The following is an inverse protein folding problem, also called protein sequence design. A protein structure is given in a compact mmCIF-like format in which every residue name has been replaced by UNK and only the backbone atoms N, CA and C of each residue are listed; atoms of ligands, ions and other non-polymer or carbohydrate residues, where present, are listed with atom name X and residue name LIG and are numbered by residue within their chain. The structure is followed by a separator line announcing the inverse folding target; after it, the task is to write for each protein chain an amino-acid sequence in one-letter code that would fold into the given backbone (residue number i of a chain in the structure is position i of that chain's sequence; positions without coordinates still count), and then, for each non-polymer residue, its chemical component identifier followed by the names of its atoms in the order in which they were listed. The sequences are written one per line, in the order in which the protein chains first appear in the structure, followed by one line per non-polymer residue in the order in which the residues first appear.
data_IF_869880772093
#
_entry.id   IF_869880772093
#
_cell.length_a   1.000
_cell.length_b   1.000
_cell.length_c   1.000
_cell.angle_alpha   90.00
_cell.angle_beta   90.00
_cell.angle_gamma   90.00
#
_symmetry.space_group_name_H-M   'P 1'
#
loop_
_entity.id
_entity.type
_entity.pdbx_description
1 polymer ?
#
# COMPACT_ATOMS: atom_id res chain seq x y z
N UNK A 1 12.35 -17.17 3.71
CA UNK A 1 11.45 -16.70 3.69
C UNK A 1 10.22 -17.56 3.47
N UNK A 2 9.97 -17.69 2.53
CA UNK A 2 9.02 -18.59 2.34
C UNK A 2 8.25 -20.01 2.80
N UNK A 3 9.38 -20.90 3.36
CA UNK A 3 9.52 -21.93 4.37
C UNK A 3 8.60 -22.32 5.45
N UNK A 4 8.29 -21.42 6.14
CA UNK A 4 7.56 -21.68 7.03
C UNK A 4 6.30 -22.02 7.17
N UNK A 5 5.87 -22.71 7.37
CA UNK A 5 4.38 -23.44 7.85
C UNK A 5 3.07 -21.61 8.15
N UNK A 6 2.26 -21.21 8.07
CA UNK A 6 1.73 -19.97 8.46
C UNK A 6 0.91 -20.67 9.84
N UNK A 7 0.69 -22.18 10.12
CA UNK A 7 -0.47 -22.45 10.93
C UNK A 7 0.05 -22.06 12.39
N UNK A 8 1.45 -21.59 12.60
CA UNK A 8 2.13 -21.41 13.37
C UNK A 8 1.95 -19.74 14.24
N UNK A 9 1.61 -19.18 12.88
CA UNK A 9 1.05 -18.07 13.11
C UNK A 9 0.07 -17.48 12.58
N UNK A 10 -0.95 -17.68 14.27
CA UNK A 10 -2.50 -17.51 14.89
C UNK A 10 -3.04 -16.65 14.12
N UNK A 11 -2.75 -15.20 13.30
CA UNK A 11 -3.96 -14.67 12.89
C UNK A 11 -3.30 -13.51 12.21
N UNK A 12 -2.24 -13.65 11.21
CA UNK A 12 -2.25 -13.01 9.82
C UNK A 12 -3.82 -12.69 9.11
N UNK A 13 -3.78 -11.48 8.49
CA UNK A 13 -5.01 -11.24 7.97
C UNK A 13 -4.59 -10.48 7.08
N UNK A 14 -5.27 -10.21 5.80
CA UNK A 14 -4.72 -8.80 4.64
C UNK A 14 -5.03 -7.60 4.96
N UNK A 15 -4.09 -7.35 6.36
CA UNK A 15 -4.02 -5.78 6.56
C UNK A 15 -1.96 -5.83 6.64
N UNK A 16 -1.99 -4.28 6.55
CA UNK A 16 -0.73 -4.14 7.47
C UNK A 16 -0.96 -3.32 8.53
N UNK A 17 -0.20 -2.93 9.51
CA UNK A 17 -0.15 -1.70 10.49
C UNK A 17 1.19 -0.86 10.58
N UNK A 18 0.92 0.28 10.01
CA UNK A 18 1.74 1.14 10.09
C UNK A 18 1.74 2.41 11.00
N UNK A 19 3.31 2.48 11.80
CA UNK A 19 3.44 3.54 12.62
C UNK A 19 3.78 4.86 11.86
N UNK A 20 2.29 5.76 11.72
CA UNK A 20 2.84 7.19 11.32
C UNK A 20 3.28 7.93 12.80
N UNK A 21 4.19 8.61 12.72
CA UNK A 21 5.10 9.95 14.21
C UNK A 21 4.03 9.14 15.07
N UNK A 22 3.46 8.25 15.71
CA UNK A 22 3.12 7.44 16.79
C UNK A 22 1.48 7.80 16.80
N UNK A 23 0.69 7.68 15.44
CA UNK A 23 -0.16 7.45 15.52
C UNK A 23 -0.46 5.79 14.25
N UNK A 24 -0.29 4.45 15.25
CA UNK A 24 -0.75 3.42 14.45
C UNK A 24 -1.50 2.84 13.31
N UNK A 25 -2.11 3.22 11.71
CA UNK A 25 -2.83 3.18 11.16
C UNK A 25 -2.82 1.63 10.54
N UNK A 26 -3.88 1.35 10.49
CA UNK A 26 -4.26 -0.17 9.73
C UNK A 26 -4.35 -0.13 8.27
N UNK A 27 -3.96 -1.05 7.44
CA UNK A 27 -4.33 -0.46 6.23
C UNK A 27 -4.97 -1.60 5.33
N UNK A 28 -5.69 -2.11 4.46
CA UNK A 28 -6.57 -3.33 4.24
C UNK A 28 -4.93 -3.55 3.03
N UNK A 29 -4.27 -4.80 2.76
CA UNK A 29 -3.47 -4.53 1.63
C UNK A 29 -4.95 -5.42 0.01
N UNK A 30 -5.75 -5.61 0.45
CA UNK A 30 -7.12 -5.58 -0.49
C UNK A 30 -8.28 -5.18 0.25
N UNK A 31 -9.47 -5.27 -0.37
CA UNK A 31 -11.06 -4.92 -0.11
C UNK A 31 -11.27 -5.84 0.90
N UNK A 32 -12.02 -5.19 2.19
CA UNK A 32 -11.95 -6.26 3.38
C UNK A 32 -10.80 -7.22 3.79
N UNK A 33 -9.82 -7.08 3.82
CA UNK A 33 -8.49 -7.52 4.19
C UNK A 33 -8.36 -7.83 5.65
N UNK A 34 -9.08 -7.11 6.30
CA UNK A 34 -9.20 -7.16 7.80
C UNK A 34 -10.23 -8.37 8.26
N UNK A 35 -10.88 -8.79 7.53
CA UNK A 35 -11.72 -9.82 7.94
C UNK A 35 -11.35 -11.10 6.80
N UNK A 36 -10.12 -11.31 6.35
CA UNK A 36 -9.72 -12.31 5.59
C UNK A 36 -8.30 -12.79 6.15
N UNK A 37 -8.31 -14.22 6.43
CA UNK A 37 -7.45 -14.63 6.89
C UNK A 37 -5.99 -15.52 6.06
N UNK A 38 -4.93 -15.04 5.95
CA UNK A 38 -3.97 -15.68 5.37
C UNK A 38 -3.77 -16.90 5.78
N UNK A 39 -3.81 -18.15 4.68
CA UNK A 39 -3.96 -19.49 4.90
C UNK A 39 -2.71 -19.69 4.29
N UNK A 40 -2.41 -20.95 4.10
CA UNK A 40 -1.08 -21.41 3.25
C UNK A 40 -1.53 -21.27 1.82
N UNK A 41 -2.54 -21.67 1.73
CA UNK A 41 -3.20 -21.71 -0.12
C UNK A 41 -2.59 -20.08 -0.34
N UNK A 42 -3.06 -19.04 0.04
CA UNK A 42 -3.39 -17.64 -0.17
C UNK A 42 -2.02 -16.74 0.17
N UNK A 43 -0.92 -17.29 1.08
CA UNK A 43 0.09 -16.83 1.32
C UNK A 43 0.87 -15.64 0.39
N UNK A 44 0.53 -16.71 -0.94
CA UNK A 44 1.99 -16.11 -2.05
C UNK A 44 1.11 -14.22 -2.56
N UNK A 45 -0.42 -14.67 -2.07
CA UNK A 45 -1.08 -13.30 -2.71
C UNK A 45 -0.78 -12.54 -1.30
N UNK A 46 -0.80 -12.68 -0.21
CA UNK A 46 -0.50 -12.18 0.87
C UNK A 46 0.89 -11.31 1.03
N UNK A 47 2.37 -12.23 0.25
CA UNK A 47 3.68 -11.58 0.29
C UNK A 47 3.62 -10.83 -1.30
N UNK A 48 2.81 -10.69 -2.10
CA UNK A 48 2.99 -10.09 -3.12
C UNK A 48 2.17 -8.64 -3.31
N UNK A 49 1.27 -8.61 -2.28
CA UNK A 49 0.47 -7.35 -2.04
C UNK A 49 1.73 -7.21 -0.74
N UNK A 50 2.19 -7.53 0.13
CA UNK A 50 2.86 -6.80 1.01
C UNK A 50 3.65 -6.11 0.36
N UNK A 51 4.92 -6.99 -0.47
CA UNK A 51 5.55 -6.38 -1.21
C UNK A 51 5.26 -5.16 -2.42
N UNK A 52 4.54 -5.16 -2.72
CA UNK A 52 3.75 -4.27 -3.39
C UNK A 52 3.30 -2.71 -3.13
N UNK A 53 2.65 -3.25 -1.92
CA UNK A 53 2.23 -1.98 -0.47
C UNK A 53 3.71 -1.61 -0.08
N UNK A 54 4.50 -2.04 0.15
CA UNK A 54 6.08 -1.85 1.00
C UNK A 54 6.82 -0.83 -0.49
N UNK A 55 6.56 -1.03 -1.62
CA UNK A 55 7.16 -0.60 -3.16
C UNK A 55 6.69 1.23 -3.48
N UNK A 56 4.90 1.04 -3.16
CA UNK A 56 4.28 2.62 -3.28
C UNK A 56 4.22 3.10 -2.13
N UNK A 57 4.59 2.37 -0.65
CA UNK A 57 4.60 3.03 -0.04
C UNK A 57 5.59 3.87 0.22
N UNK A 58 6.92 3.93 -0.13
CA UNK A 58 7.75 4.28 -0.10
C UNK A 58 8.50 5.17 -0.68
N UNK A 59 7.72 5.32 -1.71
CA UNK A 59 7.47 6.83 -3.05
C UNK A 59 6.55 7.38 -2.77
N UNK A 60 5.40 6.85 -1.90
CA UNK A 60 4.06 8.25 -1.88
C UNK A 60 4.53 9.65 -1.36
N UNK A 61 5.32 9.71 -0.66
CA UNK A 61 5.53 10.92 0.03
C UNK A 61 6.22 11.68 -1.04
N UNK A 62 7.40 11.51 -1.44
CA UNK A 62 7.83 12.14 -2.58
C UNK A 62 6.83 12.10 -3.69
N UNK A 63 5.77 11.31 -3.85
CA UNK A 63 4.65 11.86 -5.17
C UNK A 63 3.87 13.12 -4.94
N UNK A 64 3.21 12.85 -3.00
CA UNK A 64 2.52 13.52 -3.19
C UNK A 64 3.42 15.05 -2.98
N UNK A 65 4.57 15.28 -2.45
CA UNK A 65 5.32 16.75 -2.24
C UNK A 65 5.61 17.06 -3.93
N UNK A 66 5.32 16.31 -4.86
CA UNK A 66 5.97 16.44 -6.34
C UNK A 66 4.56 16.96 -6.75
N UNK A 67 3.48 16.45 -6.10
CA UNK A 67 1.98 16.71 -7.23
C UNK A 67 1.35 18.19 -6.40
N UNK A 68 1.71 18.51 -5.18
CA UNK A 68 2.07 19.84 -4.16
C UNK A 68 2.36 20.61 -4.79
N UNK A 69 3.95 20.35 -5.22
CA UNK A 69 4.43 21.49 -5.64
C UNK A 69 3.60 21.67 -7.18
N UNK A 70 3.21 20.62 -7.83
CA UNK A 70 3.23 20.69 -9.38
C UNK A 70 1.27 22.14 -9.72
N UNK A 71 0.79 21.36 -8.71
CA UNK A 71 -0.51 22.27 -8.18
C UNK A 71 -0.56 23.10 -7.87
N UNK A 72 0.39 23.28 -7.15
CA UNK A 72 1.13 25.06 -6.82
C UNK A 72 1.60 25.95 -7.81
N UNK A 73 2.15 25.70 -8.58
CA UNK A 73 2.45 25.99 -9.97
C UNK A 73 1.84 26.39 -11.02
N UNK A 74 0.88 25.27 -11.32
CA UNK A 74 -0.16 24.65 -11.97
C UNK A 74 -1.56 25.20 -11.88
N UNK A 75 -2.19 26.01 -12.15
CA UNK A 75 -3.86 25.87 -12.07
C UNK A 75 -4.39 24.48 -12.70
N UNK A 76 -5.05 23.85 -11.85
CA UNK A 76 -5.45 22.72 -12.42
C UNK A 76 -6.15 22.93 -13.47
N UNK A 77 -6.93 23.99 -14.11
CA UNK A 77 -7.50 23.87 -15.11
C UNK A 77 -6.58 24.15 -16.39
N UNK A 78 -5.51 23.89 -16.57
CA UNK A 78 -4.12 23.80 -17.49
C UNK A 78 -3.55 22.25 -18.02
N UNK A 79 -4.08 21.81 -16.96
CA UNK A 79 -3.67 20.15 -17.38
C UNK A 79 -4.13 19.45 -18.52
N UNK A 80 -6.03 19.65 -18.68
CA UNK A 80 -6.53 18.93 -19.28
C UNK A 80 -6.19 19.44 -21.22
N UNK A 81 -4.60 20.04 -21.08
CA UNK A 81 -4.24 20.50 -22.53
C UNK A 81 -3.13 19.99 -23.03
N UNK A 82 -2.09 19.05 -21.99
CA UNK A 82 -1.30 18.69 -22.27
C UNK A 82 -1.30 16.93 -22.42
N UNK A 83 -2.22 16.97 -23.67
CA UNK A 83 -2.27 15.44 -24.57
C UNK A 83 -0.16 15.12 -24.56
N UNK A 84 -0.01 13.72 -23.92
CA UNK A 84 1.35 12.96 -23.90
C UNK A 84 1.44 12.67 -25.60
N UNK A 85 2.61 13.22 -25.56
CA UNK A 85 3.68 13.36 -27.36
C UNK A 85 3.73 11.43 -27.49
#
# INVERSE_FOLDING_TARGET
MLEKNIDEIFELMFNVEEDNFGSTQIFDLKSDGRKIAVTNQNKAEYVQLLVQNSLTVSIQEQIDAFKKGFDEIIHQDLVPFFSHQ
#
